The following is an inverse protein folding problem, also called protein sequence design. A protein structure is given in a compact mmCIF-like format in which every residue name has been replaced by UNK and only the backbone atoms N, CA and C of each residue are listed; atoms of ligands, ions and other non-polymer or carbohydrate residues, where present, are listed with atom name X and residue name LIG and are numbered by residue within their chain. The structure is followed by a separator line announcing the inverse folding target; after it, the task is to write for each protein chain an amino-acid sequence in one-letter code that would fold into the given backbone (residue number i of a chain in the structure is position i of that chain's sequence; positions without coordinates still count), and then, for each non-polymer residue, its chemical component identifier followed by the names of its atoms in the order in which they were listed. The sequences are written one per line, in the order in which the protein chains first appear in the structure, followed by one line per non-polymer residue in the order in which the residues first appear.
data_IF_197643373312
#
_entry.id   IF_197643373312
#
_cell.length_a   1.000
_cell.length_b   1.000
_cell.length_c   1.000
_cell.angle_alpha   90.00
_cell.angle_beta   90.00
_cell.angle_gamma   90.00
#
_symmetry.space_group_name_H-M   'P 1'
#
loop_
_entity.id
_entity.type
_entity.pdbx_description
1 polymer ?
#
# COMPACT_ATOMS: atom_id res chain seq x y z
N UNK A 1 46.09 -50.78 33.90
CA UNK A 1 45.10 -49.74 34.79
C UNK A 1 43.87 -49.57 33.75
N UNK A 2 42.66 -50.41 34.15
CA UNK A 2 41.60 -50.30 33.44
C UNK A 2 40.71 -49.56 33.85
N UNK A 3 40.11 -48.13 33.58
CA UNK A 3 39.22 -47.42 34.09
C UNK A 3 37.85 -48.30 34.04
N UNK A 4 37.35 -47.76 35.22
CA UNK A 4 36.22 -48.66 35.75
C UNK A 4 35.08 -47.99 34.77
N UNK A 5 34.17 -48.71 33.88
CA UNK A 5 33.42 -48.34 32.71
C UNK A 5 32.41 -47.28 33.42
N UNK A 6 31.97 -47.52 35.15
CA UNK A 6 31.55 -46.23 35.49
C UNK A 6 31.98 -45.46 35.40
N UNK A 7 32.70 -44.72 35.59
CA UNK A 7 33.69 -43.65 35.78
C UNK A 7 34.04 -43.44 34.04
N UNK A 8 34.19 -44.38 33.13
CA UNK A 8 34.19 -43.43 31.61
C UNK A 8 32.59 -43.55 31.44
N UNK A 9 31.56 -44.16 31.87
CA UNK A 9 30.42 -43.79 31.19
C UNK A 9 29.51 -41.85 31.90
N UNK A 10 30.46 -42.14 33.37
CA UNK A 10 30.04 -40.07 33.52
C UNK A 10 30.99 -39.77 32.86
N UNK A 11 32.06 -39.59 32.03
CA UNK A 11 33.05 -38.79 31.87
C UNK A 11 32.21 -38.68 30.32
N UNK A 12 31.41 -39.81 30.15
CA UNK A 12 30.77 -38.96 28.67
C UNK A 12 29.81 -38.69 28.66
N UNK A 13 28.74 -38.65 29.73
CA UNK A 13 27.63 -38.17 29.87
C UNK A 13 27.49 -36.18 30.26
N UNK A 14 28.95 -36.21 30.38
CA UNK A 14 29.34 -34.86 31.37
C UNK A 14 29.32 -34.23 30.10
N UNK A 15 30.42 -34.85 29.10
CA UNK A 15 30.91 -34.09 27.68
C UNK A 15 29.58 -33.84 26.93
N UNK A 16 28.67 -35.20 26.53
CA UNK A 16 27.89 -34.68 26.47
C UNK A 16 27.05 -33.61 26.43
N UNK A 17 26.34 -33.49 27.58
CA UNK A 17 25.94 -32.49 28.33
C UNK A 17 26.46 -31.03 27.93
N UNK A 18 27.66 -31.02 28.25
CA UNK A 18 28.69 -29.50 28.01
C UNK A 18 28.71 -29.05 26.87
N UNK A 19 28.14 -30.18 25.46
CA UNK A 19 28.18 -30.20 23.96
C UNK A 19 26.88 -29.68 23.71
N UNK A 20 26.06 -30.27 24.07
CA UNK A 20 24.57 -29.74 24.09
C UNK A 20 24.73 -28.08 24.67
N UNK A 21 25.02 -27.74 25.85
CA UNK A 21 24.73 -26.71 26.09
C UNK A 21 25.94 -25.61 25.43
N UNK A 22 26.88 -25.74 25.16
CA UNK A 22 27.50 -25.04 24.00
C UNK A 22 26.98 -24.64 22.97
N UNK A 23 26.37 -25.61 22.01
CA UNK A 23 25.38 -25.36 20.50
C UNK A 23 24.07 -24.50 21.15
N UNK A 24 23.72 -25.10 21.95
CA UNK A 24 22.12 -23.67 22.26
C UNK A 24 22.79 -22.27 22.94
N UNK A 25 23.94 -22.24 23.44
CA UNK A 25 24.64 -20.85 23.77
C UNK A 25 23.45 -19.82 22.91
N UNK A 26 23.60 -19.97 21.65
CA UNK A 26 23.33 -18.70 21.27
C UNK A 26 21.95 -18.74 20.78
N UNK A 27 21.16 -19.58 21.03
CA UNK A 27 19.91 -19.62 21.07
C UNK A 27 19.09 -19.09 22.49
N UNK A 28 19.92 -18.50 23.58
CA UNK A 28 19.28 -18.38 24.96
C UNK A 28 19.79 -17.17 25.05
N UNK A 29 20.78 -16.46 24.17
CA UNK A 29 21.22 -14.57 23.91
C UNK A 29 20.10 -14.26 23.34
N UNK A 30 19.75 -14.84 22.56
CA UNK A 30 18.86 -14.41 21.20
C UNK A 30 17.55 -14.15 22.31
N UNK A 31 16.84 -15.17 22.88
CA UNK A 31 15.58 -15.16 23.66
C UNK A 31 15.85 -13.78 24.87
N UNK A 32 16.40 -13.03 25.42
CA UNK A 32 16.74 -12.41 26.09
C UNK A 32 16.51 -11.39 25.29
N UNK A 33 14.88 -10.43 25.36
CA UNK A 33 14.38 -9.17 25.04
C UNK A 33 15.48 -8.05 24.92
N UNK A 34 15.43 -7.61 23.70
CA UNK A 34 16.97 -6.20 24.11
C UNK A 34 15.81 -5.36 24.72
N UNK A 35 16.78 -4.57 26.03
CA UNK A 35 15.88 -3.93 26.71
C UNK A 35 15.54 -2.72 25.55
N UNK A 36 14.65 -2.41 25.78
CA UNK A 36 14.06 -1.24 24.58
C UNK A 36 14.32 0.02 25.69
N UNK A 37 15.44 0.43 24.83
CA UNK A 37 16.10 1.94 25.57
C UNK A 37 14.87 3.11 25.26
N UNK A 38 13.51 3.27 25.63
CA UNK A 38 12.42 4.21 25.04
C UNK A 38 12.86 5.00 23.94
N UNK A 39 11.61 5.77 23.76
CA UNK A 39 12.23 6.54 22.15
C UNK A 39 13.21 7.37 22.31
N UNK A 40 14.10 7.15 21.35
CA UNK A 40 15.18 8.84 21.70
C UNK A 40 14.31 9.86 21.25
N UNK A 41 14.13 11.08 22.31
CA UNK A 41 14.03 12.37 22.39
C UNK A 41 14.34 13.11 21.14
N UNK A 42 13.88 12.91 20.30
CA UNK A 42 14.49 14.05 19.05
C UNK A 42 13.84 15.52 19.88
N UNK A 43 15.37 16.20 19.63
CA UNK A 43 15.44 17.90 19.98
C UNK A 43 14.58 18.27 19.39
N UNK A 44 13.34 18.72 19.83
CA UNK A 44 12.45 19.40 19.07
C UNK A 44 13.28 21.22 18.67
N UNK A 45 13.82 21.19 17.29
CA UNK A 45 14.02 22.05 16.84
C UNK A 45 12.91 23.64 16.76
N UNK A 46 13.29 24.74 17.34
CA UNK A 46 12.62 25.81 17.88
C UNK A 46 12.11 26.34 16.19
N UNK A 47 10.67 25.88 15.85
CA UNK A 47 10.24 26.38 14.79
C UNK A 47 9.31 27.49 14.86
N UNK A 48 9.83 28.73 15.48
CA UNK A 48 9.65 29.89 15.96
C UNK A 48 9.80 30.75 14.35
N UNK A 49 9.80 31.08 12.92
CA UNK A 49 9.82 32.01 12.27
C UNK A 49 8.99 32.14 11.66
N UNK A 50 7.44 33.30 12.51
CA UNK A 50 6.39 34.18 11.98
C UNK A 50 6.07 33.88 10.77
N UNK A 51 5.05 33.54 10.46
CA UNK A 51 4.17 33.78 10.03
C UNK A 51 3.35 34.98 10.23
N UNK A 52 3.62 36.15 9.13
CA UNK A 52 3.42 37.42 9.19
C UNK A 52 1.63 37.28 9.01
N UNK A 53 0.76 37.02 9.59
CA UNK A 53 -0.58 37.11 8.88
C UNK A 53 -0.87 38.33 8.07
N UNK A 54 -1.09 37.96 6.50
CA UNK A 54 -1.19 39.00 5.43
C UNK A 54 -2.76 39.40 5.45
N UNK A 55 -3.14 40.18 6.18
CA UNK A 55 -4.48 40.63 5.93
C UNK A 55 -5.19 40.70 4.19
N UNK A 56 -5.98 39.52 3.50
CA UNK A 56 -6.18 39.65 2.74
C UNK A 56 -7.89 40.36 2.52
N UNK A 57 -8.52 41.36 2.14
CA UNK A 57 -9.34 42.50 1.89
C UNK A 57 -10.70 41.30 1.54
N UNK A 58 -11.73 41.19 2.44
CA UNK A 58 -12.58 41.13 1.83
C UNK A 58 -13.52 41.75 0.73
N UNK A 59 -13.73 41.33 -0.21
CA UNK A 59 -14.55 41.41 -1.18
C UNK A 59 -14.97 41.06 -2.61
N UNK A 60 -15.53 39.69 -2.71
CA UNK A 60 -15.78 39.68 -4.11
C UNK A 60 -17.51 38.74 -4.34
N UNK A 61 -17.71 39.58 -5.11
CA UNK A 61 -19.19 38.93 -5.45
C UNK A 61 -19.74 37.67 -5.67
N UNK A 62 -21.02 37.06 -5.41
CA UNK A 62 -21.17 35.43 -6.08
C UNK A 62 -21.45 35.48 -7.34
N UNK A 63 -20.78 35.35 -8.15
CA UNK A 63 -21.08 34.63 -9.58
C UNK A 63 -19.70 33.96 -10.21
N UNK A 64 -19.73 32.96 -10.32
CA UNK A 64 -19.46 32.03 -11.20
C UNK A 64 -18.49 30.73 -10.61
N UNK A 65 -19.81 29.56 -11.24
CA UNK A 65 -19.49 28.49 -11.70
C UNK A 65 -18.11 28.04 -11.90
N UNK A 66 -17.02 28.08 -11.31
CA UNK A 66 -16.19 27.31 -11.55
C UNK A 66 -16.05 25.64 -10.63
N UNK A 67 -16.01 24.93 -10.60
CA UNK A 67 -16.16 23.41 -10.53
C UNK A 67 -15.00 23.29 -9.51
N UNK A 68 -14.79 24.12 -8.73
CA UNK A 68 -13.57 23.85 -8.01
C UNK A 68 -14.21 22.20 -7.09
N UNK A 69 -13.23 21.46 -7.86
CA UNK A 69 -13.13 20.22 -7.41
C UNK A 69 -13.50 20.05 -5.77
N UNK A 70 -14.54 19.77 -5.09
CA UNK A 70 -14.50 19.34 -3.76
C UNK A 70 -14.46 17.77 -3.59
N UNK A 71 -13.77 17.60 -2.74
CA UNK A 71 -13.69 16.14 -2.27
C UNK A 71 -14.51 15.89 -1.68
N UNK A 72 -15.13 14.53 -1.62
CA UNK A 72 -16.12 14.17 -0.70
C UNK A 72 -15.14 13.26 0.33
N UNK A 73 -15.92 13.42 1.19
CA UNK A 73 -14.93 12.38 2.45
C UNK A 73 -15.72 11.13 2.86
N UNK A 74 -15.04 10.22 3.18
CA UNK A 74 -15.63 9.06 3.51
C UNK A 74 -16.86 8.67 3.83
N UNK A 75 -17.32 9.39 5.33
CA UNK A 75 -18.26 9.22 5.78
C UNK A 75 -19.56 10.02 4.96
N UNK A 76 -19.36 10.60 4.61
CA UNK A 76 -20.56 11.39 3.06
C UNK A 76 -20.38 10.05 1.95
N UNK A 77 -19.91 9.48 1.71
CA UNK A 77 -19.50 8.65 0.71
C UNK A 77 -20.67 7.91 1.45
N UNK A 78 -20.06 6.64 2.09
CA UNK A 78 -20.87 5.53 3.16
C UNK A 78 -22.25 5.96 3.41
N UNK A 79 -22.80 7.18 3.81
CA UNK A 79 -24.43 7.52 3.80
C UNK A 79 -24.82 7.44 2.87
N UNK A 80 -24.40 8.38 1.92
CA UNK A 80 -24.97 8.51 0.56
C UNK A 80 -24.75 7.18 -0.36
N UNK A 81 -24.38 6.12 0.10
CA UNK A 81 -24.26 4.92 -0.25
C UNK A 81 -25.55 4.17 0.38
N UNK A 82 -25.52 4.28 1.69
CA UNK A 82 -26.04 3.39 2.44
C UNK A 82 -25.57 2.26 2.79
N UNK A 83 -24.19 2.15 3.03
CA UNK A 83 -23.52 0.86 2.91
C UNK A 83 -23.30 0.73 4.34
N UNK A 84 -23.39 -0.20 4.59
CA UNK A 84 -22.96 -1.08 5.92
C UNK A 84 -21.16 -0.76 6.34
N UNK A 85 -21.19 -0.14 7.07
CA UNK A 85 -19.85 0.25 7.75
C UNK A 85 -19.76 -0.08 9.28
N UNK A 86 -18.64 -0.52 10.05
CA UNK A 86 -17.94 -0.32 11.03
C UNK A 86 -16.68 -0.18 11.19
N UNK A 87 -16.65 1.11 12.19
CA UNK A 87 -14.90 1.13 12.91
C UNK A 87 -14.32 0.20 13.39
N UNK A 88 -13.46 0.39 13.18
CA UNK A 88 -12.53 -1.00 13.70
C UNK A 88 -11.27 -0.23 14.27
N UNK A 89 -11.52 0.00 15.77
CA UNK A 89 -10.38 0.76 16.67
C UNK A 89 -10.29 2.41 16.45
N UNK A 90 -9.10 2.97 16.30
CA UNK A 90 -9.37 4.46 15.84
C UNK A 90 -9.19 4.84 14.38
N UNK A 91 -8.49 4.30 13.64
CA UNK A 91 -8.19 4.73 11.67
C UNK A 91 -8.14 3.50 11.31
N UNK A 92 -9.49 2.55 11.39
CA UNK A 92 -9.69 1.67 10.08
C UNK A 92 -11.22 1.56 9.61
N UNK A 93 -11.85 1.97 8.60
CA UNK A 93 -13.18 1.58 8.72
C UNK A 93 -13.59 0.14 8.04
N UNK A 94 -14.30 -0.73 8.01
CA UNK A 94 -14.42 -1.92 7.51
C UNK A 94 -15.71 -1.49 7.16
N UNK A 95 -16.04 -2.03 5.56
CA UNK A 95 -17.28 -2.28 4.92
C UNK A 95 -17.55 -3.68 4.58
N UNK A 96 -18.92 -3.89 4.36
CA UNK A 96 -19.48 -4.71 4.74
C UNK A 96 -20.22 -5.00 2.77
N UNK A 97 -19.57 -6.25 1.93
CA UNK A 97 -20.15 -6.25 0.99
C UNK A 97 -18.94 -5.42 -0.09
N UNK A 98 -19.77 -5.23 -1.81
CA UNK A 98 -18.75 -4.67 -2.98
C UNK A 98 -19.35 -3.09 -2.45
N UNK A 99 -17.91 -2.50 -2.78
CA UNK A 99 -18.14 -1.15 -2.63
C UNK A 99 -17.39 0.11 -4.07
N UNK A 100 -18.24 1.22 -4.28
CA UNK A 100 -17.73 2.18 -5.07
C UNK A 100 -17.38 3.14 -4.47
N UNK A 101 -16.51 3.69 -4.09
CA UNK A 101 -15.95 5.08 -3.75
C UNK A 101 -15.93 6.14 -5.22
N UNK A 102 -16.94 7.12 -5.19
CA UNK A 102 -17.24 7.66 -6.32
C UNK A 102 -15.77 9.19 -6.74
N UNK A 103 -15.77 9.44 -7.96
CA UNK A 103 -14.72 9.69 -8.43
C UNK A 103 -14.43 10.94 -7.13
N UNK A 104 -13.06 11.65 -7.22
CA UNK A 104 -13.08 12.31 -5.66
C UNK A 104 -13.30 12.74 -4.88
N UNK A 105 -13.37 10.99 -4.40
CA UNK A 105 -13.26 10.61 -3.07
C UNK A 105 -11.76 10.83 -2.16
N UNK A 106 -12.09 11.47 -0.95
CA UNK A 106 -10.59 11.71 0.22
C UNK A 106 -11.04 10.70 1.07
N UNK A 107 -10.07 9.89 1.75
CA UNK A 107 -10.27 9.03 2.58
C UNK A 107 -8.76 8.72 3.40
N UNK A 108 -9.00 9.14 4.95
CA UNK A 108 -7.90 9.30 5.73
C UNK A 108 -7.92 8.21 6.54
N UNK A 109 -8.81 7.33 6.36
CA UNK A 109 -8.47 6.37 6.82
C UNK A 109 -7.79 4.54 6.35
N UNK A 110 -7.84 3.86 7.50
CA UNK A 110 -7.35 2.51 6.39
C UNK A 110 -9.24 2.16 6.16
N UNK A 111 -8.72 1.27 4.90
CA UNK A 111 -10.19 0.88 4.35
C UNK A 111 -10.16 -0.78 5.07
N UNK A 112 -11.06 -1.55 4.90
CA UNK A 112 -10.85 -2.97 4.75
C UNK A 112 -12.50 -3.31 4.22
N UNK A 113 -12.64 -3.57 3.00
CA UNK A 113 -13.70 -4.11 2.03
C UNK A 113 -14.13 -5.23 2.36
N UNK A 114 -15.14 -5.92 2.66
CA UNK A 114 -15.31 -7.41 2.44
C UNK A 114 -15.78 -8.17 1.35
N UNK A 115 -15.40 -7.10 0.23
CA UNK A 115 -16.00 -7.66 -1.31
C UNK A 115 -15.16 -7.54 -2.18
N UNK A 116 -15.84 -6.97 -3.43
CA UNK A 116 -15.29 -5.93 -4.33
C UNK A 116 -14.96 -4.61 -4.53
N UNK A 117 -13.93 -3.78 -4.47
CA UNK A 117 -13.90 -2.53 -4.48
C UNK A 117 -13.48 -2.24 -6.04
N UNK A 118 -14.59 -1.26 -6.58
CA UNK A 118 -14.03 -0.02 -7.52
C UNK A 118 -14.12 1.38 -6.66
N UNK A 119 -12.93 2.13 -7.63
CA UNK A 119 -12.22 3.53 -7.35
C UNK A 119 -12.53 4.32 -8.17
N UNK A 120 -13.02 5.11 -8.25
CA UNK A 120 -13.29 6.30 -8.88
C UNK A 120 -12.08 7.25 -9.19
N UNK A 121 -11.82 7.80 -10.44
CA UNK A 121 -10.92 9.01 -10.67
C UNK A 121 -11.07 10.02 -9.96
N UNK A 122 -9.44 10.19 -9.75
CA UNK A 122 -8.71 11.03 -8.52
C UNK A 122 -9.35 10.92 -7.39
N UNK A 123 -9.19 10.10 -6.65
CA UNK A 123 -9.66 9.23 -5.36
C UNK A 123 -8.15 9.97 -4.96
N UNK A 124 -8.34 10.17 -3.49
CA UNK A 124 -6.81 10.19 -2.53
C UNK A 124 -7.13 9.42 -1.30
N UNK A 125 -6.31 8.63 -1.02
CA UNK A 125 -6.40 7.30 0.18
C UNK A 125 -5.14 7.50 0.63
N UNK A 126 -5.17 8.49 2.50
CA UNK A 126 -3.81 8.71 3.01
C UNK A 126 -3.84 7.21 3.68
N UNK A 127 -4.27 6.58 3.81
CA UNK A 127 -3.99 4.91 4.54
C UNK A 127 -4.20 3.75 3.22
N UNK A 128 -4.04 2.64 4.15
CA UNK A 128 -3.56 1.67 3.36
C UNK A 128 -5.52 0.93 2.83
N UNK A 129 -5.27 0.45 1.59
CA UNK A 129 -7.00 0.08 1.32
C UNK A 129 -6.32 -1.67 1.13
N UNK A 130 -7.63 -2.33 1.70
CA UNK A 130 -7.48 -4.00 1.84
C UNK A 130 -8.82 -4.61 1.47
N UNK A 131 -8.65 -5.22 0.23
CA UNK A 131 -10.31 -5.91 -0.34
C UNK A 131 -10.08 -7.36 -0.21
N UNK A 132 -11.26 -8.00 -0.13
CA UNK A 132 -11.58 -9.39 -0.27
C UNK A 132 -11.33 -10.14 -1.03
N UNK A 133 -12.34 -8.59 -2.30
CA UNK A 133 -12.39 -9.42 -3.65
C UNK A 133 -11.25 -8.66 -4.76
N UNK A 134 -11.66 -8.68 -5.87
CA UNK A 134 -11.51 -7.63 -6.98
C UNK A 134 -10.99 -5.99 -6.49
N UNK A 135 -10.21 -5.29 -6.99
CA UNK A 135 -9.75 -4.08 -7.38
C UNK A 135 -9.82 -3.37 -8.12
N UNK A 136 -10.59 -2.37 -8.79
CA UNK A 136 -10.23 -1.79 -9.96
C UNK A 136 -10.18 -0.22 -9.44
N UNK A 137 -9.14 0.16 -9.87
CA UNK A 137 -8.54 1.62 -9.48
C UNK A 137 -8.51 2.47 -10.85
N UNK A 138 -9.79 3.68 -10.44
CA UNK A 138 -9.75 4.36 -11.46
C UNK A 138 -8.23 5.18 -12.08
N UNK A 139 -8.73 6.35 -13.13
CA UNK A 139 -7.57 7.26 -13.00
C UNK A 139 -6.96 8.52 -12.25
N UNK A 140 -5.56 8.53 -12.65
CA UNK A 140 -5.06 9.45 -11.17
C UNK A 140 -5.44 9.56 -9.87
N UNK A 141 -5.18 8.08 -9.41
CA UNK A 141 -5.60 7.76 -8.08
C UNK A 141 -4.12 7.39 -6.73
N UNK A 142 -4.70 8.24 -5.58
CA UNK A 142 -3.03 8.12 -4.95
C UNK A 142 -4.10 7.58 -3.81
N UNK A 143 -2.91 6.52 -3.44
CA UNK A 143 -3.08 5.72 -2.09
C UNK A 143 -1.53 5.70 -1.51
N UNK A 144 -1.43 6.49 -0.61
CA UNK A 144 -0.30 6.84 -0.09
C UNK A 144 0.40 5.56 0.68
N UNK A 145 -0.69 4.38 1.41
CA UNK A 145 -0.72 3.34 1.75
C UNK A 145 -0.36 2.41 1.33
N UNK A 146 -0.34 0.83 1.45
CA UNK A 146 -0.40 -0.76 0.56
C UNK A 146 -1.36 -0.89 -0.33
N UNK A 147 -2.21 -1.69 -0.88
CA UNK A 147 -3.15 -1.85 -1.64
C UNK A 147 -2.83 -3.58 -1.20
N UNK A 148 -4.31 -3.89 -0.89
CA UNK A 148 -3.85 -5.57 -0.59
C UNK A 148 -5.38 -6.17 -1.03
N UNK A 149 -5.28 -6.79 -1.83
CA UNK A 149 -6.37 -7.49 -2.95
C UNK A 149 -6.55 -9.16 -2.47
N UNK A 150 -7.43 -9.80 -2.17
CA UNK A 150 -7.59 -11.30 -1.94
C UNK A 150 -8.06 -11.82 -3.44
N UNK A 151 -8.42 -10.86 -4.87
CA UNK A 151 -8.23 -11.10 -6.04
C UNK A 151 -7.74 -9.74 -7.05
N UNK A 152 -7.89 -10.37 -7.83
CA UNK A 152 -7.54 -9.68 -9.14
C UNK A 152 -7.50 -8.13 -8.85
N UNK A 153 -6.52 -7.33 -9.61
CA UNK A 153 -5.97 -5.74 -8.95
C UNK A 153 -6.14 -4.96 -10.87
N UNK A 154 -6.84 -4.32 -10.98
CA UNK A 154 -6.63 -3.59 -12.07
C UNK A 154 -6.35 -1.99 -11.41
N UNK A 155 -5.06 -1.43 -12.06
CA UNK A 155 -4.62 -0.16 -12.04
C UNK A 155 -4.64 0.56 -13.51
N UNK A 156 -5.39 1.46 -13.55
CA UNK A 156 -5.75 2.24 -15.20
C UNK A 156 -4.57 3.59 -14.51
N UNK A 157 -4.58 4.86 -15.42
CA UNK A 157 -3.32 5.16 -15.90
C UNK A 157 -3.29 6.04 -15.01
N UNK A 158 -2.10 6.74 -14.49
CA UNK A 158 -1.28 7.77 -13.56
C UNK A 158 -1.77 7.22 -12.14
N UNK A 159 -1.92 5.89 -11.86
CA UNK A 159 -2.22 5.60 -10.24
C UNK A 159 -0.87 5.86 -9.40
N UNK A 160 -0.31 6.40 -8.33
CA UNK A 160 0.29 6.15 -7.42
C UNK A 160 0.07 5.44 -6.34
N UNK A 161 0.81 4.69 -5.83
CA UNK A 161 0.74 3.62 -4.40
C UNK A 161 2.32 3.84 -3.76
N UNK A 162 1.90 4.43 -2.91
CA UNK A 162 3.06 4.86 -1.92
C UNK A 162 3.91 3.60 -0.99
N UNK A 163 2.43 2.59 -0.93
CA UNK A 163 3.61 1.12 -0.39
C UNK A 163 3.73 0.44 -1.27
N UNK A 164 3.49 -1.08 -0.91
CA UNK A 164 3.45 -2.06 -1.81
C UNK A 164 1.97 -2.66 -1.83
N UNK A 165 1.99 -2.90 -3.25
CA UNK A 165 0.82 -3.82 -4.29
C UNK A 165 0.56 -5.51 -3.66
N UNK A 166 0.16 -5.98 -3.10
CA UNK A 166 -0.11 -7.42 -2.96
C UNK A 166 -1.70 -8.01 -3.55
N UNK A 167 -1.28 -8.94 -4.50
CA UNK A 167 -2.88 -9.43 -4.86
C UNK A 167 -2.44 -11.19 -4.45
N UNK A 168 -3.63 -11.46 -4.00
CA UNK A 168 -3.90 -13.31 -4.58
C UNK A 168 -4.53 -13.74 -5.71
N UNK A 169 -4.73 -12.72 -6.32
CA UNK A 169 -5.34 -12.97 -7.74
C UNK A 169 -3.97 -12.45 -9.44
N UNK A 170 -4.11 -12.17 -10.31
CA UNK A 170 -3.42 -11.17 -11.65
C UNK A 170 -3.74 -10.21 -11.24
N UNK A 171 -2.67 -8.79 -11.58
CA UNK A 171 -2.35 -7.40 -11.21
C UNK A 171 -2.30 -7.19 -12.58
N UNK A 172 -3.11 -6.05 -12.96
CA UNK A 172 -2.66 -5.24 -14.50
C UNK A 172 -2.26 -3.47 -14.16
N UNK A 173 -1.38 -3.17 -14.46
CA UNK A 173 -1.31 -2.08 -14.31
C UNK A 173 -0.51 -1.12 -15.89
N UNK A 174 -1.50 -0.04 -15.94
CA UNK A 174 -1.40 0.94 -16.83
C UNK A 174 -0.53 1.33 -16.81
N UNK A 175 -0.60 2.52 -17.51
CA UNK A 175 0.43 3.98 -17.76
C UNK A 175 0.64 4.59 -17.09
N UNK A 176 2.07 4.85 -16.64
CA UNK A 176 2.58 5.80 -16.39
C UNK A 176 1.72 5.53 -14.81
N UNK A 177 1.75 4.10 -13.98
CA UNK A 177 1.69 4.19 -12.45
C UNK A 177 2.92 3.91 -12.18
N UNK A 178 2.91 4.45 -10.62
CA UNK A 178 4.03 4.38 -9.76
C UNK A 178 3.58 3.38 -8.63
N UNK A 179 4.47 2.52 -8.11
CA UNK A 179 4.23 1.65 -7.15
C UNK A 179 5.87 1.88 -6.26
N UNK A 180 5.90 2.60 -5.46
CA UNK A 180 7.24 3.01 -4.26
C UNK A 180 7.82 1.94 -3.91
N UNK A 181 6.96 0.72 -3.45
CA UNK A 181 7.77 -0.73 -2.87
C UNK A 181 7.45 -1.86 -3.85
N UNK A 182 7.09 -2.85 -3.14
CA UNK A 182 6.69 -3.87 -4.30
C UNK A 182 5.70 -4.20 -4.80
N UNK A 183 5.39 -5.05 -6.09
CA UNK A 183 4.32 -5.86 -6.68
C UNK A 183 4.51 -6.83 -6.13
N UNK A 184 3.02 -7.51 -5.56
CA UNK A 184 3.58 -8.93 -5.29
C UNK A 184 2.09 -9.72 -5.57
N UNK A 185 1.84 -11.18 -6.60
CA UNK A 185 0.78 -11.52 -7.28
C UNK A 185 1.21 -12.38 -6.85
N UNK A 186 -0.18 -13.65 -7.32
CA UNK A 186 -0.02 -15.11 -7.25
C UNK A 186 -0.42 -15.22 -8.64
N UNK A 187 -1.26 -14.55 -9.35
CA UNK A 187 -1.40 -14.68 -10.78
C UNK A 187 -0.22 -14.15 -11.61
N UNK A 188 -0.70 -13.96 -12.78
CA UNK A 188 0.20 -12.99 -13.58
C UNK A 188 0.45 -11.31 -13.72
N UNK A 189 1.27 -10.52 -14.09
CA UNK A 189 1.52 -9.75 -13.61
C UNK A 189 1.90 -8.53 -15.16
N UNK A 190 0.77 -7.89 -15.52
CA UNK A 190 0.64 -7.39 -16.96
C UNK A 190 1.01 -5.75 -16.74
N UNK A 191 1.98 -4.87 -17.33
CA UNK A 191 2.71 -4.13 -16.85
C UNK A 191 2.69 -2.97 -18.64
N UNK A 192 1.57 -2.02 -18.47
CA UNK A 192 1.60 -1.17 -19.92
C UNK A 192 3.23 0.10 -19.90
N UNK A 193 2.94 0.31 -20.55
CA UNK A 193 4.61 1.20 -20.86
C UNK A 193 4.45 2.58 -19.73
N UNK A 194 5.86 2.61 -19.42
CA UNK A 194 5.84 4.30 -18.42
C UNK A 194 5.32 4.06 -16.94
N UNK A 195 5.57 2.59 -17.04
CA UNK A 195 4.72 2.35 -15.64
C UNK A 195 5.87 1.88 -14.73
N UNK A 196 5.86 2.42 -13.28
CA UNK A 196 7.42 2.03 -12.73
C UNK A 196 6.71 1.36 -11.40
N UNK A 197 7.98 0.33 -10.84
CA UNK A 197 7.63 -0.29 -9.81
C UNK A 197 9.48 0.24 -9.28
N UNK A 198 9.38 0.45 -8.06
CA UNK A 198 10.96 0.82 -7.66
C UNK A 198 11.73 -0.12 -7.03
N UNK A 199 10.94 -1.12 -6.49
CA UNK A 199 11.85 -2.00 -6.09
C UNK A 199 11.39 -3.13 -6.69
N UNK A 200 10.79 -4.63 -6.49
CA UNK A 200 10.74 -5.62 -6.90
C UNK A 200 8.94 -6.06 -7.38
N UNK A 201 9.25 -7.03 -8.58
CA UNK A 201 8.28 -7.52 -8.58
C UNK A 201 8.08 -9.13 -8.94
N UNK A 202 6.93 -9.53 -7.74
CA UNK A 202 7.51 -11.27 -7.23
C UNK A 202 6.21 -11.89 -7.98
N UNK A 203 5.97 -12.73 -8.64
CA UNK A 203 4.66 -13.23 -9.34
C UNK A 203 4.89 -14.90 -9.10
N UNK A 204 4.46 -16.08 -9.04
CA UNK A 204 4.14 -16.89 -8.78
C UNK A 204 4.12 -17.31 -10.67
N UNK A 205 2.99 -16.49 -11.34
CA UNK A 205 2.41 -16.72 -12.68
C UNK A 205 4.06 -15.69 -13.90
N UNK A 206 3.16 -15.30 -14.94
CA UNK A 206 4.19 -15.02 -15.90
C UNK A 206 3.94 -13.15 -15.47
N UNK A 207 5.40 -12.61 -16.26
CA UNK A 207 4.98 -10.76 -16.14
C UNK A 207 5.24 -10.61 -17.88
N UNK A 208 3.84 -9.86 -18.20
CA UNK A 208 4.62 -9.33 -19.23
C UNK A 208 4.36 -7.91 -19.32
N UNK A 209 5.43 -7.37 -20.19
CA UNK A 209 5.03 -5.93 -20.43
C UNK A 209 4.36 -5.72 -21.66
N UNK A 210 3.47 -4.67 -22.00
CA UNK A 210 2.68 -4.56 -23.24
C UNK A 210 3.13 -2.97 -23.25
N UNK A 211 2.89 -2.53 -24.95
CA UNK A 211 3.27 -1.62 -25.11
C UNK A 211 1.75 -0.91 -25.35
N UNK A 212 1.50 0.61 -25.22
CA UNK A 212 0.39 0.98 -25.85
C UNK A 212 0.28 0.65 -27.73
N UNK A 213 -0.88 0.36 -28.01
CA UNK A 213 -0.97 0.87 -29.33
C UNK A 213 -1.13 2.38 -29.59
N UNK A 214 0.05 2.07 -30.27
CA UNK A 214 0.53 3.42 -31.03
C UNK A 214 -0.83 3.86 -31.73
N UNK A 215 -2.10 5.21 -31.85
CA UNK A 215 -2.68 5.49 -32.63
C UNK A 215 -1.91 6.02 -33.17
N UNK A 216 -1.16 5.63 -34.53
CA UNK A 216 -0.57 6.41 -35.76
C UNK A 216 -1.73 6.92 -36.33
N UNK A 217 -2.10 8.45 -35.66
CA UNK A 217 -2.44 9.65 -36.50
C UNK A 217 -2.02 9.24 -37.65
N UNK A 218 -2.69 9.23 -38.65
CA UNK A 218 -2.26 9.80 -40.38
C UNK A 218 -1.84 10.48 -40.49
N UNK A 219 -0.40 10.98 -40.67
CA UNK A 219 0.59 12.41 -40.96
C UNK A 219 0.08 12.49 -42.45
N UNK A 220 -1.16 12.98 -42.50
CA UNK A 220 -1.45 13.62 -43.61
C UNK A 220 -2.28 14.52 -43.84
N UNK A 221 -2.29 15.64 -43.40
CA UNK A 221 -2.97 16.94 -43.77
C UNK A 221 -2.21 17.71 -44.84
N UNK A 222 -1.33 16.83 -46.02
CA UNK A 222 -0.84 17.24 -47.36
C UNK A 222 -2.05 17.91 -48.47
N UNK A 223 -2.48 18.97 -49.06
CA UNK A 223 -2.62 19.06 -49.78
C UNK A 223 -4.26 18.99 -49.85
N UNK A 224 -5.03 20.27 -49.63
CA UNK A 224 -6.05 21.21 -50.40
C UNK A 224 -5.70 22.57 -51.15
N UNK A 225 -4.95 22.16 -52.26
CA UNK A 225 -4.92 23.09 -53.58
C UNK A 225 -6.34 23.87 -53.87
#
# INVERSE_FOLDING_TARGET
MTLDPLLLTIILLTAAFGFVGLVFSPLIIELKKPKDKGPRKIPRLPLERRLRTRKTPTNISPDETESTGHFTNLQEVLNKAGAKSTLIGKDTVRILGDFAFPPRSEVQENVVIEGTVKIGDSCVFHQSVKAKGNVSVGNRVVIKGNLVSNGDVTLLDEVVIGGSLHSDGSVTIGEKVFVSLSVVAIGDVELYENSEVKNNILTRGSIKVLRSPRVDLPSSIDEIG
#
